data_IF_374837961243
#
_entry.id   IF_374837961243
#
_cell.length_a   1.000
_cell.length_b   1.000
_cell.length_c   1.000
_cell.angle_alpha   90.00
_cell.angle_beta   90.00
_cell.angle_gamma   90.00
#
_symmetry.space_group_name_H-M   'P 1'
#
loop_
_entity.id
_entity.type
_entity.pdbx_description
1 polymer ?
#
# COMPACT_ATOMS: atom_id res chain seq x y z
N UNK A 1 -21.58 6.29 19.87
CA UNK A 1 -20.67 6.06 19.54
C UNK A 1 -19.66 7.35 20.45
N UNK A 2 -18.28 7.07 21.27
CA UNK A 2 -17.32 8.12 21.29
C UNK A 2 -17.57 9.46 20.82
N UNK A 3 -17.80 10.81 21.07
CA UNK A 3 -17.54 11.75 20.26
C UNK A 3 -16.41 12.48 19.45
N UNK A 4 -15.21 12.04 20.26
CA UNK A 4 -14.10 11.83 19.44
C UNK A 4 -13.83 11.02 18.52
N UNK A 5 -14.29 9.37 18.72
CA UNK A 5 -14.51 8.80 17.55
C UNK A 5 -15.28 8.53 16.34
N UNK A 6 -16.40 9.56 16.45
CA UNK A 6 -16.98 10.19 15.61
C UNK A 6 -16.45 10.98 14.79
N UNK A 7 -15.62 11.87 15.56
CA UNK A 7 -15.02 13.27 15.01
C UNK A 7 -13.56 12.32 13.71
N UNK A 8 -12.80 11.60 14.45
CA UNK A 8 -12.12 11.41 13.52
C UNK A 8 -12.39 10.53 12.62
N UNK A 9 -13.53 10.01 12.78
CA UNK A 9 -14.07 8.78 10.97
C UNK A 9 -14.50 10.30 10.18
N UNK A 10 -15.05 11.52 10.70
CA UNK A 10 -15.71 12.30 10.05
C UNK A 10 -14.07 12.87 9.08
N UNK A 11 -12.98 13.03 9.73
CA UNK A 11 -11.62 13.67 9.69
C UNK A 11 -11.55 13.12 8.63
N UNK A 12 -11.20 11.47 8.91
CA UNK A 12 -10.42 10.30 7.99
C UNK A 12 -12.10 10.50 6.28
N UNK A 13 -12.50 10.76 6.51
CA UNK A 13 -13.94 11.12 5.42
C UNK A 13 -13.36 12.18 4.75
N UNK A 14 -12.78 13.19 4.87
CA UNK A 14 -12.66 14.37 4.63
C UNK A 14 -10.98 14.44 4.34
N UNK A 15 -10.28 13.11 3.82
CA UNK A 15 -9.10 13.64 3.95
C UNK A 15 -8.72 12.97 2.63
N UNK A 16 -9.65 12.52 1.72
CA UNK A 16 -9.58 12.51 0.26
C UNK A 16 -8.72 10.84 0.22
N UNK A 17 -7.33 11.81 -0.66
CA UNK A 17 -6.30 11.25 -1.39
C UNK A 17 -4.92 11.94 -0.83
N UNK A 18 -5.39 12.08 0.20
CA UNK A 18 -3.72 12.05 1.03
C UNK A 18 -3.98 11.28 2.27
N UNK A 19 -2.65 10.40 1.38
CA UNK A 19 -2.06 9.29 2.32
C UNK A 19 -1.55 9.61 4.06
N UNK A 20 -0.79 10.39 3.94
CA UNK A 20 0.28 10.50 5.40
C UNK A 20 -0.54 11.17 6.50
N UNK A 21 -2.08 12.32 6.03
CA UNK A 21 -2.81 12.55 6.77
C UNK A 21 -3.70 11.53 7.18
N UNK A 22 -4.10 10.76 6.05
CA UNK A 22 -4.60 9.20 6.27
C UNK A 22 -4.86 8.04 7.90
N UNK A 23 -3.27 8.00 7.62
CA UNK A 23 -2.42 7.50 8.25
C UNK A 23 -2.11 8.14 9.31
N UNK A 24 -1.77 9.13 9.93
CA UNK A 24 -2.02 9.75 10.90
C UNK A 24 -2.92 9.81 11.77
N UNK A 25 -4.58 9.71 10.89
CA UNK A 25 -5.87 9.97 11.62
C UNK A 25 -6.35 8.76 11.93
N UNK A 26 -5.74 7.42 11.02
CA UNK A 26 -5.96 6.31 11.25
C UNK A 26 -5.26 5.88 12.62
N UNK A 27 -4.32 5.94 12.75
CA UNK A 27 -3.65 5.55 13.94
C UNK A 27 -3.95 6.34 14.73
N UNK A 28 -4.77 7.09 15.23
CA UNK A 28 -5.44 8.09 16.37
C UNK A 28 -6.61 7.32 16.84
N UNK A 29 -7.40 6.54 15.73
CA UNK A 29 -8.96 6.30 15.53
C UNK A 29 -8.15 4.24 16.10
N UNK A 30 -7.08 3.90 16.20
CA UNK A 30 -6.94 2.92 16.78
C UNK A 30 -6.78 2.86 18.00
N UNK A 31 -6.21 4.04 18.27
CA UNK A 31 -5.70 4.27 20.18
C UNK A 31 -6.95 4.37 20.56
N UNK A 32 -7.68 5.11 20.48
CA UNK A 32 -9.32 5.53 20.44
C UNK A 32 -10.37 4.30 20.78
N UNK A 33 -9.87 3.90 19.90
CA UNK A 33 -10.44 1.88 19.67
C UNK A 33 -9.73 0.85 20.80
N UNK A 34 -8.76 1.04 21.20
CA UNK A 34 -7.74 -0.02 21.91
C UNK A 34 -8.70 0.19 23.14
N UNK A 35 -9.40 1.12 23.59
CA UNK A 35 -9.85 1.64 24.89
C UNK A 35 -11.42 1.26 24.92
N UNK A 36 -11.86 0.99 24.07
CA UNK A 36 -13.28 1.08 23.75
C UNK A 36 -13.65 -0.81 23.30
N UNK A 37 -14.74 -1.63 23.87
CA UNK A 37 -14.69 -2.80 23.12
C UNK A 37 -16.16 -1.69 22.35
N UNK A 38 -16.07 -2.27 20.69
CA UNK A 38 -16.69 -1.44 19.85
C UNK A 38 -18.09 -2.29 19.85
N UNK A 39 -19.05 -2.47 20.29
CA UNK A 39 -20.26 -2.08 20.77
C UNK A 39 -21.27 -1.24 19.54
N UNK A 40 -20.48 -1.00 18.55
CA UNK A 40 -20.72 0.08 17.78
C UNK A 40 -22.00 -0.07 17.08
N UNK A 41 -22.78 -0.09 16.94
CA UNK A 41 -24.75 0.45 16.20
C UNK A 41 -23.53 1.34 14.92
N UNK A 42 -23.06 1.16 14.57
CA UNK A 42 -22.70 1.76 13.39
C UNK A 42 -23.56 1.33 12.09
N UNK A 43 -24.61 2.14 11.54
CA UNK A 43 -25.69 2.27 10.40
C UNK A 43 -25.11 2.26 9.34
N UNK A 44 -24.12 2.30 9.05
CA UNK A 44 -23.62 3.05 7.44
C UNK A 44 -22.11 2.07 7.29
N UNK A 45 -22.66 0.62 6.22
CA UNK A 45 -21.49 -0.37 6.08
C UNK A 45 -19.95 0.78 5.72
N UNK A 46 -19.75 2.14 5.27
CA UNK A 46 -18.60 2.39 4.91
C UNK A 46 -17.80 2.54 6.08
N UNK A 47 -18.64 3.66 7.21
CA UNK A 47 -17.86 3.65 8.31
C UNK A 47 -17.61 2.45 9.03
N UNK A 48 -18.68 1.37 8.81
CA UNK A 48 -18.35 -0.37 9.56
C UNK A 48 -17.14 -0.94 9.04
N UNK A 49 -16.71 -0.30 7.85
CA UNK A 49 -15.13 -0.70 6.84
C UNK A 49 -14.01 -0.22 7.64
N UNK A 50 -14.44 1.15 7.79
CA UNK A 50 -13.10 1.94 8.33
C UNK A 50 -12.97 1.53 10.03
N UNK A 51 -13.50 1.11 10.80
CA UNK A 51 -13.79 0.75 12.10
C UNK A 51 -13.02 -0.47 12.30
N UNK A 52 -13.33 -1.02 11.46
CA UNK A 52 -12.59 -2.49 11.20
C UNK A 52 -11.46 -2.30 10.87
N UNK A 53 -11.26 -1.37 9.77
CA UNK A 53 -10.03 -1.03 9.88
C UNK A 53 -8.89 -0.56 10.80
N UNK A 54 -9.59 -0.18 12.05
CA UNK A 54 -8.86 0.50 12.83
C UNK A 54 -8.78 -0.37 14.02
N UNK A 55 -9.81 -1.56 14.21
CA UNK A 55 -10.00 -2.67 15.17
C UNK A 55 -9.88 -3.69 14.69
N UNK A 56 -8.73 -4.64 14.92
CA UNK A 56 -8.80 -6.11 14.79
C UNK A 56 -10.29 -6.57 15.29
N UNK A 57 -10.76 -7.09 14.04
CA UNK A 57 -12.14 -8.09 14.11
C UNK A 57 -11.31 -9.51 13.66
N UNK A 58 -11.87 -9.92 14.71
CA UNK A 58 -11.53 -11.85 15.23
C UNK A 58 -12.52 -12.87 14.63
N UNK A 59 -13.63 -11.91 13.82
CA UNK A 59 -15.04 -12.74 13.54
C UNK A 59 -14.42 -12.35 12.34
N UNK A 60 -15.38 -13.46 11.26
CA UNK A 60 -15.70 -13.72 10.07
C UNK A 60 -16.50 -12.91 9.63
N UNK A 61 -16.67 -12.05 9.09
CA UNK A 61 -17.21 -10.80 8.88
C UNK A 61 -17.82 -10.92 6.84
N UNK A 62 -18.49 -12.06 6.61
CA UNK A 62 -18.63 -12.35 4.75
C UNK A 62 -19.91 -11.13 4.75
N UNK A 63 -20.29 -10.51 5.11
CA UNK A 63 -21.45 -9.62 4.65
C UNK A 63 -21.29 -8.40 4.44
N UNK A 64 -20.23 -7.95 5.01
CA UNK A 64 -18.75 -6.59 5.08
C UNK A 64 -18.01 -6.95 3.74
N UNK A 65 -17.87 -8.32 3.57
CA UNK A 65 -16.48 -8.50 2.31
C UNK A 65 -17.27 -8.77 1.17
N UNK A 66 -18.91 -9.23 1.38
CA UNK A 66 -19.24 -9.40 -0.48
C UNK A 66 -19.54 -7.67 -0.78
N UNK A 67 -20.24 -6.80 0.15
CA UNK A 67 -19.77 -5.12 -0.08
C UNK A 67 -18.47 -4.55 -0.44
N UNK A 68 -17.78 -5.14 0.22
CA UNK A 68 -15.94 -4.46 -0.25
C UNK A 68 -15.50 -5.39 -1.25
N UNK A 69 -16.46 -6.41 -2.12
CA UNK A 69 -16.44 -7.03 -2.96
C UNK A 69 -16.76 -5.67 -4.21
N UNK A 70 -18.13 -6.00 -4.09
CA UNK A 70 -18.94 -4.85 -5.05
C UNK A 70 -18.31 -3.67 -5.05
N UNK A 71 -17.86 -2.97 -3.86
CA UNK A 71 -16.90 -1.78 -4.27
C UNK A 71 -15.91 -1.39 -4.89
N UNK A 72 -15.14 -2.93 -5.01
CA UNK A 72 -13.70 -3.21 -6.00
C UNK A 72 -14.23 -3.36 -7.27
N UNK A 73 -14.70 -4.37 -7.82
CA UNK A 73 -15.50 -4.00 -9.13
C UNK A 73 -15.93 -2.43 -9.36
N UNK A 74 -16.50 -2.14 -8.78
CA UNK A 74 -17.45 -0.75 -9.07
C UNK A 74 -16.20 0.42 -9.32
N UNK A 75 -14.83 -0.23 -8.48
CA UNK A 75 -14.28 1.21 -8.88
C UNK A 75 -12.78 0.35 -9.44
N UNK A 76 -12.62 -0.33 -9.97
CA UNK A 76 -11.46 -0.95 -11.07
C UNK A 76 -11.24 0.07 -11.91
N UNK A 77 -9.62 0.31 -11.98
CA UNK A 77 -9.33 1.06 -12.28
C UNK A 77 -10.12 1.34 -13.74
N UNK A 78 -9.41 2.36 -14.70
CA UNK A 78 -8.87 4.22 -14.08
C UNK A 78 -9.47 4.26 -12.93
N UNK A 79 -8.69 4.38 -12.02
CA UNK A 79 -9.87 5.05 -10.47
C UNK A 79 -9.49 6.55 -10.35
N UNK A 80 -9.85 7.57 -10.91
CA UNK A 80 -9.36 9.08 -11.12
C UNK A 80 -10.45 9.55 -10.16
N UNK A 81 -10.78 9.10 -9.22
CA UNK A 81 -11.60 10.41 -8.17
C UNK A 81 -10.98 10.15 -6.90
N UNK A 82 -10.67 11.19 -6.00
CA UNK A 82 -10.17 11.27 -4.10
C UNK A 82 -11.16 10.43 -3.18
N UNK A 83 -12.37 10.27 -3.73
CA UNK A 83 -12.93 9.50 -3.23
C UNK A 83 -12.90 8.03 -3.56
N UNK A 84 -12.80 7.39 -4.53
CA UNK A 84 -12.28 5.79 -5.21
C UNK A 84 -10.79 5.62 -4.58
N UNK A 85 -10.31 6.36 -4.62
CA UNK A 85 -8.85 6.21 -3.86
C UNK A 85 -9.05 6.26 -2.00
N UNK A 86 -9.14 7.28 -1.34
CA UNK A 86 -9.98 6.88 -0.21
C UNK A 86 -10.75 5.37 0.23
N UNK A 87 -11.90 5.07 -0.38
CA UNK A 87 -12.09 3.38 -0.51
C UNK A 87 -11.15 3.02 -0.42
N UNK A 88 -9.82 2.74 -1.17
CA UNK A 88 -9.34 1.70 -1.80
C UNK A 88 -8.15 1.82 -0.20
N UNK A 89 -7.77 3.22 -0.16
CA UNK A 89 -7.04 2.79 0.97
C UNK A 89 -8.02 2.33 2.37
N UNK A 90 -8.88 3.03 2.71
CA UNK A 90 -9.43 2.12 4.35
C UNK A 90 -9.87 0.72 3.54
N UNK A 91 -9.89 0.01 2.46
CA UNK A 91 -10.13 -1.44 2.09
C UNK A 91 -8.71 -1.90 2.46
N UNK A 92 -7.81 -1.57 1.81
CA UNK A 92 -6.23 -2.01 1.85
C UNK A 92 -5.77 -2.10 3.50
N UNK A 93 -6.49 -1.36 4.40
CA UNK A 93 -5.57 -1.39 5.67
C UNK A 93 -7.08 -1.81 6.56
N UNK A 94 -8.42 -2.41 6.64
CA UNK A 94 -8.90 -3.39 6.91
C UNK A 94 -8.15 -4.71 6.31
N UNK A 95 -8.01 -5.19 5.29
CA UNK A 95 -7.40 -6.58 5.15
C UNK A 95 -5.95 -6.40 5.48
N UNK A 96 -4.76 -5.72 5.90
CA UNK A 96 -3.77 -5.50 6.63
C UNK A 96 -4.20 -5.73 8.06
N UNK A 97 -5.72 -5.15 8.67
CA UNK A 97 -5.42 -5.38 9.94
C UNK A 97 -6.37 -6.95 10.54
N UNK A 98 -6.77 -7.55 9.46
CA UNK A 98 -7.02 -9.29 9.37
C UNK A 98 -6.28 -10.15 9.36
N UNK A 99 -6.53 -10.98 10.83
CA UNK A 99 -5.74 -12.10 11.02
C UNK A 99 -5.62 -12.96 9.51
N UNK A 100 -4.17 -13.86 9.19
CA UNK A 100 -4.54 -14.72 8.05
C UNK A 100 -5.43 -15.86 8.30
N UNK A 101 -5.72 -16.33 9.29
CA UNK A 101 -6.94 -17.24 9.07
C UNK A 101 -8.21 -16.71 8.67
N UNK A 102 -8.36 -15.12 8.33
CA UNK A 102 -9.76 -14.84 7.94
C UNK A 102 -9.41 -13.76 6.78
N UNK A 103 -8.19 -13.56 6.63
CA UNK A 103 -8.03 -12.83 5.61
C UNK A 103 -8.99 -13.34 4.36
N UNK A 104 -10.02 -12.72 3.62
CA UNK A 104 -10.84 -12.93 2.43
C UNK A 104 -9.66 -12.93 0.86
N UNK A 105 -9.13 -14.01 0.43
CA UNK A 105 -8.44 -14.51 -0.84
C UNK A 105 -9.16 -13.97 -2.04
N UNK A 106 -10.77 -13.86 -1.92
CA UNK A 106 -10.91 -13.15 -3.29
C UNK A 106 -10.70 -11.76 -3.52
N UNK A 107 -10.66 -11.08 -2.66
CA UNK A 107 -10.67 -9.65 -2.03
C UNK A 107 -8.80 -9.27 -2.59
N UNK A 108 -8.15 -9.75 -1.91
CA UNK A 108 -6.58 -10.10 -1.93
C UNK A 108 -6.56 -10.46 -3.45
N UNK A 109 -7.43 -11.77 -4.20
CA UNK A 109 -6.86 -11.39 -5.29
C UNK A 109 -7.71 -10.52 -6.62
N UNK A 110 -8.39 -10.01 -6.16
CA UNK A 110 -9.15 -9.13 -7.08
C UNK A 110 -8.17 -7.39 -6.74
N UNK A 111 -7.87 -7.33 -6.03
CA UNK A 111 -6.49 -6.36 -5.60
C UNK A 111 -4.94 -6.17 -6.43
N UNK A 112 -4.71 -7.51 -6.23
CA UNK A 112 -3.74 -8.27 -7.17
C UNK A 112 -3.71 -7.69 -8.48
N UNK A 113 -4.78 -8.56 -9.31
CA UNK A 113 -5.63 -8.86 -10.39
C UNK A 113 -5.51 -7.47 -10.92
N UNK A 114 -6.69 -6.61 -10.19
CA UNK A 114 -6.50 -5.49 -10.83
C UNK A 114 -6.05 -4.22 -10.68
N UNK A 115 -5.89 -4.15 -9.28
CA UNK A 115 -5.41 -2.77 -8.35
C UNK A 115 -3.89 -2.58 -8.69
N UNK A 116 -2.59 -3.78 -8.81
CA UNK A 116 -1.33 -3.71 -8.85
C UNK A 116 -1.21 -3.38 -10.30
N UNK A 117 -0.19 -2.17 -9.87
CA UNK A 117 0.37 -1.07 -10.85
C UNK A 117 -0.16 -0.04 -11.48
N UNK A 118 -0.75 0.28 -10.77
CA UNK A 118 -1.38 1.68 -10.78
C UNK A 118 -1.11 3.03 -9.84
N UNK A 119 -0.59 2.41 -8.74
CA UNK A 119 -0.28 3.28 -7.99
C UNK A 119 1.18 3.02 -6.97
N UNK A 120 2.40 3.59 -6.49
CA UNK A 120 3.39 3.02 -5.96
C UNK A 120 2.72 2.99 -4.44
N UNK A 121 1.93 3.93 -4.06
CA UNK A 121 1.35 3.81 -2.50
C UNK A 121 0.81 3.01 -2.67
N UNK A 122 -0.21 2.36 -3.40
CA UNK A 122 -1.30 1.08 -3.21
C UNK A 122 -0.51 -0.09 -3.29
N UNK A 123 0.27 0.10 -4.57
CA UNK A 123 1.16 -1.55 -4.68
C UNK A 123 1.77 -1.78 -3.61
N UNK A 124 2.66 -0.89 -2.88
CA UNK A 124 3.35 -1.34 -1.47
C UNK A 124 2.19 -1.79 -0.56
N UNK A 125 0.88 -1.85 -0.40
CA UNK A 125 -0.21 -2.26 0.63
C UNK A 125 -0.70 -3.31 0.26
N UNK A 126 -0.87 -3.44 -1.42
CA UNK A 126 -1.13 -4.90 -2.09
C UNK A 126 -0.14 -5.91 -2.18
N UNK A 127 0.80 -5.74 -1.86
CA UNK A 127 2.22 -6.26 -1.72
C UNK A 127 2.17 -6.45 -0.30
N UNK A 128 2.56 -5.90 0.38
CA UNK A 128 1.74 -6.56 1.97
C UNK A 128 1.00 -7.50 2.32
N UNK A 129 -0.08 -7.18 1.77
CA UNK A 129 -1.09 -8.16 2.41
C UNK A 129 -0.77 -9.71 1.98
N UNK A 130 0.09 -9.77 0.05
CA UNK A 130 -0.04 -10.80 -0.38
C UNK A 130 1.40 -11.44 0.74
N UNK A 131 2.50 -10.84 1.07
CA UNK A 131 3.83 -11.05 1.30
C UNK A 131 3.16 -11.63 3.11
N UNK A 132 1.95 -10.87 3.67
CA UNK A 132 1.78 -11.78 4.97
C UNK A 132 1.20 -13.26 4.71
N UNK A 133 0.21 -13.30 3.36
CA UNK A 133 -0.56 -14.60 3.57
C UNK A 133 1.07 -15.64 3.10
N UNK A 134 1.73 -15.33 2.27
CA UNK A 134 3.17 -16.20 2.38
C UNK A 134 3.95 -16.63 3.49
N UNK A 135 4.55 -15.44 4.00
CA UNK A 135 4.75 -15.18 5.16
C UNK A 135 4.19 -16.06 6.12
N UNK A 136 2.80 -16.10 6.31
CA UNK A 136 2.17 -16.82 7.37
C UNK A 136 2.13 -18.06 7.12
N UNK A 137 2.18 -18.70 6.15
CA UNK A 137 2.74 -19.86 5.59
C UNK A 137 3.68 -21.26 6.29
N UNK A 138 5.12 -19.65 5.84
CA UNK A 138 6.33 -20.43 6.09
C UNK A 138 6.26 -20.46 7.98
N UNK A 139 5.41 -20.05 8.31
CA UNK A 139 6.00 -19.92 10.12
C UNK A 139 4.24 -20.98 10.84
N UNK A 140 3.79 -21.55 9.85
CA UNK A 140 2.71 -22.60 10.09
C UNK A 140 1.46 -21.78 11.02
N UNK A 141 1.08 -20.41 10.78
CA UNK A 141 0.19 -19.62 11.59
C UNK A 141 -1.11 -20.08 10.29
N UNK A 142 -1.90 -20.80 11.34
CA UNK A 142 -3.38 -20.73 10.76
C UNK A 142 -3.88 -19.93 10.17
N UNK A 143 -4.17 -20.28 8.38
CA UNK A 143 -4.59 -19.74 7.49
C UNK A 143 -6.42 -19.75 7.16
N UNK A 144 -6.72 -19.18 6.50
CA UNK A 144 -7.79 -19.49 5.81
C UNK A 144 -7.62 -20.61 4.82
N UNK A 145 -9.06 -21.71 5.28
CA UNK A 145 -8.77 -23.03 4.52
C UNK A 145 -9.52 -23.07 2.91
N UNK A 146 -9.65 -21.74 2.96
CA UNK A 146 -10.10 -21.66 1.13
C UNK A 146 -8.98 -20.87 0.50
N UNK A 147 -7.59 -20.52 1.07
CA UNK A 147 -6.52 -19.80 0.28
C UNK A 147 -5.59 -21.21 -0.03
N UNK A 148 -5.85 -21.96 -0.97
CA UNK A 148 -5.03 -22.84 -1.84
C UNK A 148 -3.53 -22.62 -1.95
N UNK A 149 -2.72 -23.35 -2.27
CA UNK A 149 -1.48 -22.75 -3.00
C UNK A 149 -1.39 -22.06 -4.31
N UNK A 150 -2.31 -23.02 -4.55
CA UNK A 150 -2.53 -22.78 -6.54
C UNK A 150 -3.08 -21.25 -6.77
N UNK A 151 -3.96 -20.73 -5.85
CA UNK A 151 -4.51 -19.42 -6.14
C UNK A 151 -2.77 -18.33 -5.35
N UNK A 152 -2.33 -18.64 -4.89
CA UNK A 152 -0.97 -17.57 -3.99
C UNK A 152 -0.14 -18.07 -5.27
N UNK A 153 0.00 -18.97 -5.65
CA UNK A 153 0.88 -19.17 -7.00
C UNK A 153 0.13 -18.56 -8.38
N UNK A 154 -0.56 -18.11 -8.27
CA UNK A 154 -1.49 -17.56 -9.36
C UNK A 154 -1.43 -15.88 -8.71
N UNK A 155 -1.32 -15.24 -7.82
CA UNK A 155 -1.21 -14.24 -7.32
C UNK A 155 -0.22 -13.58 -7.53
N UNK A 156 1.32 -14.58 -7.28
CA UNK A 156 2.34 -14.28 -7.47
C UNK A 156 3.11 -14.54 -8.74
N UNK A 157 2.76 -15.08 -9.95
CA UNK A 157 2.72 -15.13 -11.18
C UNK A 157 2.09 -13.85 -11.92
N UNK A 158 0.83 -13.32 -11.10
CA UNK A 158 -0.21 -11.84 -11.73
C UNK A 158 1.15 -10.79 -10.71
N UNK A 159 1.63 -10.82 -9.82
CA UNK A 159 2.46 -10.06 -9.63
C UNK A 159 3.59 -9.62 -10.19
N UNK A 160 4.66 -10.80 -11.19
CA UNK A 160 5.73 -10.38 -11.71
C UNK A 160 5.61 -9.98 -13.30
N UNK A 161 3.97 -10.14 -13.99
CA UNK A 161 3.29 -9.05 -14.92
C UNK A 161 3.68 -7.86 -14.81
N UNK A 162 3.39 -7.20 -13.65
CA UNK A 162 3.07 -5.96 -13.24
C UNK A 162 4.36 -5.25 -13.53
N UNK A 163 3.93 -3.85 -13.98
CA UNK A 163 5.24 -2.74 -14.42
C UNK A 163 5.28 -2.18 -12.54
N UNK A 164 6.14 -2.25 -12.20
CA UNK A 164 6.58 -2.11 -10.25
C UNK A 164 7.31 -1.32 -10.34
N UNK A 165 7.83 -0.12 -9.92
CA UNK A 165 8.89 1.01 -9.06
C UNK A 165 10.16 0.09 -8.43
N UNK A 166 11.25 0.26 -8.35
CA UNK A 166 12.36 -0.63 -8.02
C UNK A 166 11.70 -0.63 -6.49
N UNK A 167 11.05 0.37 -5.98
CA UNK A 167 10.81 0.04 -4.26
C UNK A 167 9.91 -0.95 -3.87
N UNK A 168 9.40 -1.14 -4.97
CA UNK A 168 8.04 -1.95 -4.99
C UNK A 168 8.29 -3.49 -5.22
N UNK A 169 9.34 -3.56 -6.33
CA UNK A 169 10.02 -4.54 -6.64
C UNK A 169 10.62 -5.12 -5.84
N UNK A 170 11.37 -4.82 -4.36
CA UNK A 170 12.20 -5.01 -3.49
C UNK A 170 10.86 -5.21 -2.14
N UNK A 171 9.68 -4.26 -2.26
CA UNK A 171 8.72 -5.26 -1.16
C UNK A 171 7.87 -6.17 -1.44
N UNK A 172 8.23 -6.99 -2.87
CA UNK A 172 7.41 -7.78 -3.52
C UNK A 172 8.08 -9.30 -3.12
N UNK A 173 9.36 -8.83 -3.24
CA UNK A 173 10.42 -10.10 -2.57
C UNK A 173 10.13 -11.44 -1.49
N UNK A 174 9.29 -11.13 -0.58
CA UNK A 174 8.56 -11.97 0.61
C UNK A 174 7.79 -12.49 -0.20
N UNK A 175 6.99 -12.30 -1.13
CA UNK A 175 5.55 -13.07 -2.07
C UNK A 175 6.20 -13.91 -2.73
N UNK A 176 7.72 -14.08 -2.93
CA UNK A 176 8.41 -15.68 -3.92
C UNK A 176 8.90 -16.57 -2.98
N UNK A 177 8.72 -16.38 -2.08
CA UNK A 177 9.74 -17.32 -1.22
C UNK A 177 9.67 -18.39 -1.29
N UNK A 178 8.33 -19.40 -1.29
CA UNK A 178 7.90 -20.60 -1.58
C UNK A 178 7.17 -20.67 -2.86
N UNK A 179 7.79 -19.41 -3.73
CA UNK A 179 7.36 -19.66 -5.36
C UNK A 179 8.06 -20.28 -6.27
N UNK A 180 7.79 -21.25 -7.23
CA UNK A 180 8.22 -21.05 -8.35
C UNK A 180 8.77 -20.36 -9.68
N UNK A 181 8.25 -19.26 -9.34
CA UNK A 181 8.61 -17.95 -10.24
C UNK A 181 9.63 -17.19 -9.72
N UNK A 182 10.53 -17.04 -10.92
CA UNK A 182 11.32 -15.63 -10.50
C UNK A 182 11.39 -14.97 -9.92
N UNK A 183 11.25 -13.77 -9.07
CA UNK A 183 11.27 -12.63 -8.18
C UNK A 183 12.02 -11.36 -9.53
N UNK A 184 11.95 -10.12 -9.55
CA UNK A 184 12.26 -8.66 -9.91
C UNK A 184 13.38 -8.61 -9.93
N UNK A 185 14.06 -8.39 -10.64
CA UNK A 185 15.46 -8.03 -10.50
C UNK A 185 15.52 -6.13 -10.22
N UNK A 186 15.13 -6.04 -8.93
CA UNK A 186 15.31 -4.52 -8.24
C UNK A 186 16.63 -3.79 -7.98
N UNK A 187 16.26 -2.65 -9.05
CA UNK A 187 17.84 -2.08 -8.71
C UNK A 187 17.63 -1.39 -7.07
N UNK A 188 18.70 -2.24 -6.40
CA UNK A 188 19.26 -1.76 -4.62
C UNK A 188 19.78 -0.72 -4.76
N UNK A 189 20.29 0.74 -6.04
CA UNK A 189 20.77 2.05 -5.81
C UNK A 189 19.97 2.84 -4.80
N UNK A 190 18.57 2.15 -4.41
CA UNK A 190 18.02 2.98 -3.31
C UNK A 190 18.23 2.46 -2.02
N UNK A 191 19.12 2.01 -1.55
CA UNK A 191 20.57 1.78 0.07
C UNK A 191 20.87 2.87 0.37
N UNK A 192 19.95 3.57 1.16
CA UNK A 192 20.49 4.41 1.46
C UNK A 192 20.91 4.36 3.64
N UNK A 193 21.84 5.32 4.20
CA UNK A 193 21.47 5.73 6.20
C UNK A 193 20.08 6.06 6.31
N UNK A 194 19.24 5.54 5.57
CA UNK A 194 17.59 5.72 6.16
C UNK A 194 17.41 4.79 6.72
N UNK A 195 16.00 5.03 7.55
CA UNK A 195 15.02 3.97 7.77
C UNK A 195 14.78 2.65 6.90
N UNK A 196 14.40 3.80 5.99
CA UNK A 196 14.00 3.26 4.16
C UNK A 196 14.97 1.88 3.81
N UNK A 197 16.48 2.55 3.86
CA UNK A 197 17.06 1.80 3.51
C UNK A 197 17.48 0.22 4.25
N UNK A 198 17.37 0.68 5.60
CA UNK A 198 17.60 -0.19 6.27
C UNK A 198 16.13 -1.24 5.95
N UNK A 199 14.83 -0.92 6.33
CA UNK A 199 13.60 -1.57 5.34
C UNK A 199 14.32 -2.52 4.47
N UNK A 200 14.50 -2.27 3.27
CA UNK A 200 14.97 -2.73 2.10
C UNK A 200 16.02 -4.35 2.44
N UNK A 201 17.55 -3.52 3.39
CA UNK A 201 18.02 -4.73 3.53
C UNK A 201 16.97 -5.49 4.05
N UNK A 202 16.66 -5.04 5.08
CA UNK A 202 15.68 -6.37 6.27
C UNK A 202 14.94 -7.13 5.03
N UNK A 203 13.95 -6.55 4.26
CA UNK A 203 13.17 -7.23 3.00
C UNK A 203 13.99 -8.56 2.34
N UNK A 204 15.47 -7.91 2.17
CA UNK A 204 15.79 -8.46 1.00
C UNK A 204 17.03 -9.97 1.74
N UNK A 205 17.79 -9.39 3.24
CA UNK A 205 17.73 -10.61 3.62
C UNK A 205 17.01 -11.75 4.05
N UNK A 206 15.62 -11.15 4.35
CA UNK A 206 14.78 -11.96 4.63
C UNK A 206 14.07 -13.20 3.18
N UNK A 207 14.37 -12.29 2.88
CA UNK A 207 13.93 -13.04 1.37
C UNK A 207 15.06 -14.56 1.23
N UNK A 208 15.88 -13.83 1.36
CA UNK A 208 17.19 -14.41 0.69
C UNK A 208 17.34 -16.04 1.91
N UNK A 209 16.65 -15.61 2.90
CA UNK A 209 17.09 -16.55 3.90
C UNK A 209 16.62 -17.45 3.75
N UNK A 210 15.31 -17.31 3.52
CA UNK A 210 13.58 -18.25 3.34
C UNK A 210 13.48 -18.63 1.88
N UNK A 211 14.10 -18.04 1.10
CA UNK A 211 13.67 -18.50 -0.52
C UNK A 211 13.66 -20.06 -1.12
N UNK A 212 12.93 -20.65 -1.16
CA UNK A 212 12.90 -22.33 -1.56
C UNK A 212 13.76 -22.26 -3.37
N UNK A 213 14.43 -20.99 -3.67
CA UNK A 213 15.65 -21.60 -4.56
C UNK A 213 16.68 -20.58 -4.99
N UNK A 214 17.95 -20.87 -3.85
CA UNK A 214 19.11 -20.69 -3.80
C UNK A 214 19.28 -19.72 -5.24
N UNK A 215 19.14 -20.30 -6.56
CA UNK A 215 19.51 -19.95 -8.03
C UNK A 215 18.98 -18.50 -8.24
N UNK A 216 17.83 -18.08 -7.82
CA UNK A 216 16.94 -16.75 -8.09
C UNK A 216 17.72 -15.61 -6.97
N UNK A 217 18.22 -16.40 -5.76
CA UNK A 217 19.01 -15.16 -5.19
C UNK A 217 19.91 -14.76 -5.89
N UNK A 218 20.92 -15.62 -6.48
CA UNK A 218 22.27 -15.25 -7.02
C UNK A 218 22.11 -14.26 -8.27
N UNK A 219 20.68 -14.59 -8.68
CA UNK A 219 20.46 -13.87 -10.00
C UNK A 219 20.16 -12.07 -9.48
N UNK A 220 19.37 -11.99 -8.53
CA UNK A 220 19.17 -10.85 -8.40
C UNK A 220 19.94 -9.89 -7.59
N UNK A 221 20.88 -10.36 -6.73
CA UNK A 221 22.37 -9.78 -5.89
C UNK A 221 22.30 -8.99 -6.29
N UNK A 222 22.62 -7.87 -6.06
CA UNK A 222 22.98 -6.50 -6.30
C UNK A 222 24.61 -6.43 -6.33
N UNK A 223 25.28 -6.18 -7.14
CA UNK A 223 26.91 -6.19 -7.41
C UNK A 223 27.53 -4.58 -7.27
N UNK A 224 26.32 -3.97 -6.65
CA UNK A 224 27.21 -2.64 -6.37
C UNK A 224 27.99 -2.06 -4.94
N UNK A 225 28.44 -0.94 -4.86
CA UNK A 225 29.43 -0.93 -4.15
C UNK A 225 28.40 -0.27 -2.57
N UNK A 226 27.54 0.19 -3.21
CA UNK A 226 26.84 0.91 -2.22
C UNK A 226 25.51 -0.18 -1.24
N UNK A 227 25.22 -1.37 -2.01
CA UNK A 227 24.30 -2.62 -1.54
C UNK A 227 25.36 -3.30 -0.44
N UNK A 228 26.76 -3.50 -0.91
CA UNK A 228 27.85 -3.94 -0.37
C UNK A 228 27.49 -3.07 1.17
N UNK A 229 28.19 -1.90 0.80
CA UNK A 229 28.68 -1.39 2.26
C UNK A 229 26.78 -1.21 3.09
N UNK A 230 25.89 -0.90 2.23
CA UNK A 230 24.65 -0.98 3.83
C UNK A 230 24.91 -2.21 4.29
N UNK A 231 24.94 -3.33 3.50
CA UNK A 231 24.41 -4.99 3.82
C UNK A 231 25.48 -5.11 5.16
N UNK A 232 27.08 -4.37 5.00
CA UNK A 232 28.04 -4.44 6.38
C UNK A 232 27.66 -4.00 7.42
N UNK A 233 27.18 -2.37 7.01
CA UNK A 233 26.33 -1.49 8.30
C UNK A 233 25.13 -2.13 8.68
N UNK A 234 24.19 -3.27 7.99
CA UNK A 234 23.43 -3.91 8.56
C UNK A 234 23.52 -4.99 8.94
N UNK A 235 25.25 -5.43 8.89
CA UNK A 235 25.13 -7.05 9.54
C UNK A 235 26.19 -6.50 10.79
N UNK A 236 26.40 -5.17 11.24
CA UNK A 236 27.07 -4.46 12.21
C UNK A 236 26.15 -3.66 13.42
N UNK A 237 24.63 -4.05 13.04
CA UNK A 237 24.10 -3.13 13.64
C UNK A 237 24.17 -1.38 13.49
N UNK A 238 24.53 -1.09 12.69
CA UNK A 238 25.16 0.39 12.27
C UNK A 238 24.59 1.16 11.76
N UNK A 239 23.17 1.09 11.97
CA UNK A 239 21.87 2.29 11.50
C UNK A 239 21.85 3.50 12.73
N UNK A 240 22.02 4.54 12.70
CA UNK A 240 21.45 5.55 13.22
C UNK A 240 20.28 6.12 12.25
N UNK A 241 19.45 6.33 13.03
CA UNK A 241 18.14 6.81 12.57
C UNK A 241 17.99 8.57 13.77
N UNK A 242 17.89 9.66 12.93
CA UNK A 242 17.10 10.92 13.23
C UNK A 242 15.90 10.41 13.70
N UNK A 243 15.88 10.83 15.33
CA UNK A 243 14.38 10.89 15.06
C UNK A 243 14.19 12.64 15.41
N UNK A 244 13.40 13.43 14.43
CA UNK A 244 12.97 14.48 14.61
C UNK A 244 11.56 14.19 14.88
N UNK A 245 11.32 14.86 16.41
CA UNK A 245 9.90 15.22 17.34
C UNK A 245 9.21 16.49 16.54
N UNK A 246 9.52 16.82 15.87
CA UNK A 246 8.80 18.19 15.05
C UNK A 246 8.19 17.80 13.69
N UNK A 247 6.88 17.54 13.26
CA UNK A 247 5.49 17.20 12.10
C UNK A 247 5.46 18.48 11.97
N UNK A 248 6.13 18.64 10.78
CA UNK A 248 5.92 19.58 9.63
C UNK A 248 4.83 19.06 9.06
N UNK A 249 3.50 19.73 9.35
CA UNK A 249 2.08 19.16 8.57
C UNK A 249 1.98 19.59 7.50
N UNK A 250 3.41 20.86 6.47
CA UNK A 250 3.46 21.01 5.56
C UNK A 250 3.78 19.48 4.30
N UNK A 251 4.63 19.11 5.12
CA UNK A 251 5.55 17.66 4.48
C UNK A 251 4.19 16.55 4.01
N UNK A 252 3.63 16.73 5.36
CA UNK A 252 2.21 15.65 5.62
C UNK A 252 1.36 15.60 4.52
N UNK A 253 1.41 17.02 3.64
CA UNK A 253 0.36 17.23 2.34
C UNK A 253 0.97 16.67 1.10
N UNK A 254 0.20 15.68 0.25
CA UNK A 254 0.79 15.16 -0.97
C UNK A 254 0.11 16.04 -2.16
N UNK A 255 0.99 17.11 -3.12
CA UNK A 255 0.79 18.05 -3.62
C UNK A 255 -0.12 17.17 -5.12
N UNK A 256 -1.28 17.45 -5.24
CA UNK A 256 -1.83 17.34 -6.30
C UNK A 256 -1.93 17.89 -7.78
N UNK A 257 -0.69 17.18 -8.43
CA UNK A 257 -0.27 17.52 -9.68
C UNK A 257 -1.07 16.85 -10.74
N UNK A 258 -2.26 16.61 -10.89
CA UNK A 258 -3.32 16.39 -11.53
C UNK A 258 -4.00 17.61 -12.48
N UNK A 259 -3.97 18.21 -11.97
CA UNK A 259 -4.20 19.83 -13.12
C UNK A 259 -3.39 19.96 -14.08
N UNK A 260 -1.58 19.73 -13.53
CA UNK A 260 -0.42 20.29 -14.39
C UNK A 260 -0.46 18.80 -15.46
N UNK A 261 -1.45 17.47 -15.13
CA UNK A 261 -1.06 16.49 -16.07
C UNK A 261 -2.26 17.01 -17.18
N UNK A 262 -3.77 17.52 -16.63
CA UNK A 262 -4.64 18.24 -17.33
C UNK A 262 -4.17 19.23 -18.66
N UNK A 263 -3.70 19.86 -17.68
CA UNK A 263 -2.77 20.96 -18.67
C UNK A 263 -2.12 20.61 -19.79
N UNK A 264 -1.36 19.62 -19.44
CA UNK A 264 -0.41 18.97 -20.99
C UNK A 264 -1.09 18.40 -21.77
N UNK A 265 -2.16 17.43 -21.12
CA UNK A 265 -2.67 17.15 -22.27
C UNK A 265 -3.73 17.60 -23.20
N UNK A 266 -4.39 18.88 -22.56
CA UNK A 266 -5.14 19.87 -23.32
C UNK A 266 -4.27 20.90 -23.90
N UNK A 267 -3.27 20.60 -23.69
CA UNK A 267 -1.81 21.91 -24.38
C UNK A 267 -1.66 20.65 -26.08
N UNK A 268 -1.57 19.23 -25.41
CA UNK A 268 -1.31 18.68 -26.47
C UNK A 268 -1.87 18.44 -27.28
N UNK A 269 -3.37 18.78 -27.08
CA UNK A 269 -4.55 18.40 -27.96
C UNK A 269 -4.84 19.65 -28.99
N UNK A 270 -4.14 20.67 -28.25
CA UNK A 270 -4.75 22.22 -29.21
C UNK A 270 -3.48 22.67 -30.23
N UNK A 271 -4.62 23.04 -31.22
CA UNK A 271 -3.70 23.40 -32.29
C UNK A 271 -3.05 24.79 -32.46
N UNK A 272 -3.76 25.57 -31.60
CA UNK A 272 -3.33 27.12 -31.42
C UNK A 272 -2.04 26.66 -30.11
N UNK A 273 -0.93 26.52 -29.98
CA UNK A 273 -0.31 26.37 -28.86
C UNK A 273 0.11 27.89 -28.40
N UNK A 274 0.07 29.12 -28.71
CA UNK A 274 -0.01 30.18 -28.38
C UNK A 274 -1.10 30.73 -27.60
N UNK A 275 -2.35 30.83 -28.16
CA UNK A 275 -3.47 30.41 -27.58
C UNK A 275 -3.40 30.66 -26.49
N UNK A 276 -3.47 29.47 -26.62
CA UNK A 276 -3.40 28.26 -25.10
C UNK A 276 -3.00 29.07 -24.06
N UNK A 277 -1.43 29.27 -23.93
CA UNK A 277 -0.74 29.58 -23.39
C UNK A 277 -0.79 30.69 -22.85
N UNK A 278 -1.73 31.98 -24.16
CA UNK A 278 -2.05 33.28 -23.54
C UNK A 278 -2.88 33.09 -22.38
N UNK A 279 -4.28 32.41 -22.97
CA UNK A 279 -5.07 31.97 -21.97
C UNK A 279 -5.10 31.41 -21.08
N UNK A 280 -4.38 30.43 -20.55
CA UNK A 280 -3.58 29.53 -19.57
C UNK A 280 -3.17 30.95 -18.68
N UNK A 281 -1.88 31.29 -19.36
CA UNK A 281 -1.90 32.62 -18.45
C UNK A 281 -2.79 33.88 -17.68
N UNK A 282 -3.38 34.63 -18.48
CA UNK A 282 -4.26 34.90 -18.17
C UNK A 282 -4.84 34.57 -17.08
N UNK A 283 -5.81 33.55 -17.01
CA UNK A 283 -6.37 32.94 -15.99
C UNK A 283 -5.51 32.85 -14.81
N UNK A 284 -4.34 32.24 -14.70
CA UNK A 284 -3.19 32.51 -13.76
C UNK A 284 -3.14 33.88 -12.96
N UNK A 285 -2.93 34.73 -13.96
CA UNK A 285 -2.77 36.10 -13.66
C UNK A 285 -3.68 36.46 -12.94
N UNK A 286 -5.42 36.05 -13.18
CA UNK A 286 -6.52 36.13 -12.37
C UNK A 286 -6.79 35.63 -11.20
N UNK A 287 -6.29 34.74 -10.56
CA UNK A 287 -6.24 33.50 -9.61
C UNK A 287 -5.60 34.25 -7.89
N UNK A 288 -4.03 35.69 -8.48
CA UNK A 288 -3.40 36.58 -7.73
C UNK A 288 -4.08 37.24 -7.07
#
# INVERSE_FOLDING_TARGET
MNPQVQKTINLIKATYDQPIIFHILHCNLVLLLTNTTPTLEISDDWSKILVYSAHPNKIPNQGLELKIQDFLKKMRPPFDTSEKKLKLMVICYYLLNRPASLINHILVFELVSNFLGYSEYFDGLILKMLSNIVISRLYNIEQNKKIKDSVVQRMVELVQTKSLSDENKIKALPCFIDSDTKPFNASLAVIDQSFIGYKYLEIFCFYAKYSKNATYIREILPNNISFIDGLKDFMAFNFSFSVTNDIDLKKCFVEDKSIFDQIKQAFGLTEDKSKFISDLLEYISNLG
#
